data_IF_985915881008
#
_entry.id   IF_985915881008
#
_cell.length_a   1.000
_cell.length_b   1.000
_cell.length_c   1.000
_cell.angle_alpha   90.00
_cell.angle_beta   90.00
_cell.angle_gamma   90.00
#
_symmetry.space_group_name_H-M   'P 1'
#
loop_
_entity.id
_entity.type
_entity.pdbx_description
1 polymer ?
#
# COMPACT_ATOMS: atom_id res chain seq x y z
N UNK A 1 -30.86 -21.54 35.23
CA UNK A 1 -30.94 -20.51 33.33
C UNK A 1 -29.86 -21.48 32.69
N UNK A 2 -30.40 -22.20 31.14
CA UNK A 2 -28.58 -22.88 30.96
C UNK A 2 -27.96 -21.73 29.98
N UNK A 3 -26.97 -21.96 30.10
CA UNK A 3 -26.01 -20.90 29.40
C UNK A 3 -26.29 -20.93 28.13
N UNK A 4 -26.62 -19.60 27.13
CA UNK A 4 -26.60 -19.22 26.63
C UNK A 4 -25.50 -19.83 24.77
N UNK A 5 -25.59 -20.78 24.23
CA UNK A 5 -24.30 -20.77 23.47
C UNK A 5 -24.05 -19.46 23.17
N UNK A 6 -22.56 -19.73 23.42
CA UNK A 6 -21.81 -18.35 22.97
C UNK A 6 -22.01 -17.94 21.35
N UNK A 7 -22.08 -16.62 20.95
CA UNK A 7 -22.78 -16.59 19.65
C UNK A 7 -21.81 -16.40 18.87
N UNK A 8 -21.47 -16.82 17.60
CA UNK A 8 -20.47 -16.40 16.80
C UNK A 8 -19.85 -15.23 16.75
N UNK A 9 -18.93 -14.74 17.17
CA UNK A 9 -17.84 -13.44 17.03
C UNK A 9 -17.72 -13.57 15.58
N UNK A 10 -17.55 -12.80 14.97
CA UNK A 10 -17.67 -11.82 13.78
C UNK A 10 -16.34 -12.14 13.20
N UNK A 11 -15.25 -12.52 12.44
CA UNK A 11 -13.70 -11.58 12.24
C UNK A 11 -13.39 -10.60 13.29
N UNK A 12 -12.27 -10.65 13.89
CA UNK A 12 -12.16 -9.45 14.76
C UNK A 12 -12.18 -8.21 14.30
N UNK A 13 -12.26 -6.64 14.35
CA UNK A 13 -13.14 -5.62 14.47
C UNK A 13 -11.73 -4.73 13.18
N UNK A 14 -11.52 -5.68 12.94
CA UNK A 14 -9.65 -4.85 11.85
C UNK A 14 -9.61 -5.51 10.91
N UNK A 15 -10.09 -6.96 10.18
CA UNK A 15 -9.76 -7.51 9.47
C UNK A 15 -9.46 -6.99 8.29
N UNK A 16 -10.85 -6.17 7.96
CA UNK A 16 -11.35 -5.56 6.72
C UNK A 16 -10.20 -4.38 6.19
N UNK A 17 -10.00 -3.64 7.26
CA UNK A 17 -8.57 -2.19 7.53
C UNK A 17 -7.27 -2.93 7.09
N UNK A 18 -6.64 -4.07 7.33
CA UNK A 18 -5.63 -4.89 6.95
C UNK A 18 -5.67 -5.43 5.64
N UNK A 19 -6.82 -5.69 5.58
CA UNK A 19 -6.90 -6.55 4.08
C UNK A 19 -6.92 -5.30 3.11
N UNK A 20 -7.73 -3.88 3.05
CA UNK A 20 -7.65 -3.08 2.56
C UNK A 20 -6.08 -1.87 2.24
N UNK A 21 -5.59 -2.19 3.68
CA UNK A 21 -4.20 -1.51 3.62
C UNK A 21 -3.21 -2.35 2.71
N UNK A 22 -3.29 -3.57 2.43
CA UNK A 22 -2.53 -4.62 1.99
C UNK A 22 -3.00 -4.54 0.40
N UNK A 23 -4.00 -4.29 -0.03
CA UNK A 23 -5.09 -4.41 -1.49
C UNK A 23 -4.22 -2.82 -1.88
N UNK A 24 -3.89 -2.08 -0.96
CA UNK A 24 -3.68 -0.47 -1.76
C UNK A 24 -1.98 -0.45 -1.69
N UNK A 25 -1.16 -1.56 -0.82
CA UNK A 25 0.27 -1.39 -1.16
C UNK A 25 0.64 -2.58 -2.22
N UNK A 26 -0.43 -3.58 -2.62
CA UNK A 26 -0.36 -4.50 -3.84
C UNK A 26 -0.60 -3.61 -5.44
N UNK A 27 -1.63 -2.81 -5.44
CA UNK A 27 -2.05 -1.98 -5.95
C UNK A 27 -1.44 -1.13 -7.04
N UNK A 28 -0.50 -0.50 -5.48
CA UNK A 28 1.01 1.54 -5.70
C UNK A 28 2.24 -0.14 -6.77
N UNK A 29 2.16 -1.15 -6.98
CA UNK A 29 3.36 -1.86 -7.83
C UNK A 29 2.77 -1.66 -8.95
N UNK A 30 1.90 -1.28 -9.32
CA UNK A 30 1.35 -0.68 -10.55
C UNK A 30 2.11 -0.07 -11.20
N UNK A 31 2.91 1.23 -10.95
CA UNK A 31 3.42 2.17 -11.04
C UNK A 31 5.15 1.21 -11.81
N UNK A 32 5.59 0.46 -10.27
CA UNK A 32 6.90 -0.02 -10.86
C UNK A 32 6.85 -0.87 -11.90
N UNK A 33 5.55 -1.75 -12.34
CA UNK A 33 5.57 -2.74 -13.40
C UNK A 33 5.31 -1.61 -14.64
N UNK A 34 4.69 -0.36 -14.67
CA UNK A 34 4.51 0.66 -15.75
C UNK A 34 6.11 1.26 -16.17
N UNK A 35 6.69 1.76 -14.97
CA UNK A 35 8.23 2.20 -15.38
C UNK A 35 8.86 1.32 -15.93
N UNK A 36 8.84 -0.11 -15.51
CA UNK A 36 9.74 -1.57 -16.56
C UNK A 36 8.80 -1.45 -17.88
N UNK A 37 8.10 -1.68 -18.07
CA UNK A 37 7.52 -1.65 -19.59
C UNK A 37 7.62 -0.50 -20.06
N UNK A 38 7.76 0.98 -19.99
CA UNK A 38 8.41 1.77 -20.42
C UNK A 38 10.10 1.80 -20.68
N UNK A 39 10.75 0.96 -20.27
CA UNK A 39 12.21 0.46 -20.26
C UNK A 39 12.58 1.29 -18.71
N UNK A 40 12.17 1.76 -18.08
CA UNK A 40 12.51 2.48 -16.91
C UNK A 40 12.68 1.50 -15.78
N UNK A 41 13.71 0.63 -15.51
CA UNK A 41 14.67 -0.46 -14.38
C UNK A 41 14.45 0.10 -12.86
N UNK A 42 14.56 1.56 -12.93
CA UNK A 42 15.01 1.41 -11.53
C UNK A 42 13.97 2.00 -11.11
N UNK A 43 12.52 1.92 -11.42
CA UNK A 43 11.55 2.30 -10.86
C UNK A 43 11.51 1.21 -10.62
N UNK A 44 11.56 -0.21 -10.14
CA UNK A 44 11.88 -1.51 -9.20
C UNK A 44 12.14 -1.07 -7.82
N UNK A 45 13.32 -0.41 -7.75
CA UNK A 45 13.90 1.00 -6.50
C UNK A 45 12.60 1.09 -5.71
N UNK A 46 11.26 1.97 -6.55
CA UNK A 46 10.14 2.51 -5.81
C UNK A 46 8.99 1.54 -5.87
N UNK A 47 9.62 -0.04 -5.36
CA UNK A 47 8.15 -1.22 -5.20
C UNK A 47 8.03 -0.69 -3.80
N UNK A 48 6.48 -0.75 -3.16
CA UNK A 48 5.93 -0.38 -2.12
C UNK A 48 6.17 -1.72 -1.66
N UNK A 49 7.45 -2.36 -1.60
CA UNK A 49 7.86 -3.95 -0.68
C UNK A 49 7.61 -3.29 0.98
N UNK A 50 8.40 -2.32 1.85
CA UNK A 50 7.63 -2.21 2.89
C UNK A 50 6.23 -1.95 3.73
N UNK A 51 5.09 -2.15 2.68
CA UNK A 51 4.08 -1.22 2.76
C UNK A 51 3.36 -3.00 2.79
N UNK A 52 3.99 -3.81 1.93
CA UNK A 52 3.50 -4.77 1.28
C UNK A 52 3.74 -6.03 2.66
N UNK A 53 4.71 -5.75 3.03
CA UNK A 53 5.54 -6.42 4.28
C UNK A 53 4.56 -6.28 5.60
N UNK A 54 4.32 -5.33 5.76
CA UNK A 54 3.84 -4.88 7.21
C UNK A 54 2.12 -4.93 6.88
N UNK A 55 1.71 -4.97 5.57
CA UNK A 55 0.03 -5.15 5.15
C UNK A 55 0.22 -6.69 5.88
N UNK A 56 1.59 -7.43 5.08
CA UNK A 56 1.45 -9.06 5.45
C UNK A 56 1.29 -9.34 6.81
N UNK A 57 2.20 -8.95 7.72
CA UNK A 57 2.53 -9.20 9.27
C UNK A 57 1.34 -8.57 9.88
N UNK A 58 0.01 -6.97 9.62
CA UNK A 58 -1.15 -7.40 10.04
C UNK A 58 -1.36 -8.28 9.86
N UNK A 59 -1.84 -8.90 9.40
CA UNK A 59 -2.99 -10.01 8.88
C UNK A 59 -2.37 -11.42 9.32
N UNK A 60 -0.86 -11.59 9.95
CA UNK A 60 -0.45 -12.59 10.39
C UNK A 60 -0.54 -12.22 12.25
N UNK A 61 -0.81 -11.19 12.45
CA UNK A 61 -1.10 -10.53 14.14
C UNK A 61 -2.44 -10.58 14.37
N UNK A 62 -3.43 -10.85 13.77
CA UNK A 62 -5.34 -10.63 13.86
C UNK A 62 -5.06 -11.25 15.43
N UNK A 63 -4.77 -11.61 15.95
CA UNK A 63 -5.25 -11.78 17.36
C UNK A 63 -4.78 -10.57 18.32
N UNK A 64 -3.50 -10.35 18.32
CA UNK A 64 -2.64 -9.08 18.99
C UNK A 64 -3.61 -7.72 18.50
N UNK A 65 -4.42 -7.24 19.31
CA UNK A 65 -4.81 -6.12 18.82
C UNK A 65 -3.97 -5.13 18.83
N UNK A 66 -2.92 -4.78 19.89
CA UNK A 66 -2.66 -3.83 19.62
C UNK A 66 -0.99 -3.65 18.57
N UNK A 67 -0.20 -5.13 18.59
CA UNK A 67 0.42 -4.99 17.17
C UNK A 67 -0.45 -4.86 16.04
N UNK A 68 -1.65 -5.38 15.68
CA UNK A 68 -2.37 -4.91 14.55
C UNK A 68 -2.67 -3.61 14.31
N UNK A 69 -2.87 -2.63 15.43
CA UNK A 69 -2.73 -1.26 15.05
C UNK A 69 -1.76 -0.38 15.05
N UNK A 70 -0.35 -1.17 15.23
CA UNK A 70 0.79 -0.50 15.11
C UNK A 70 1.28 -0.70 13.68
N UNK A 71 1.14 -2.08 13.09
CA UNK A 71 1.55 -2.39 11.89
C UNK A 71 0.68 -1.79 10.89
N UNK A 72 -0.93 -1.86 11.03
CA UNK A 72 -1.59 -1.11 10.06
C UNK A 72 -1.47 0.65 9.64
N UNK A 73 -0.90 1.00 11.05
CA UNK A 73 -0.22 2.50 10.89
C UNK A 73 0.84 2.78 10.19
N UNK A 74 1.41 1.85 10.34
CA UNK A 74 2.71 1.62 9.29
C UNK A 74 2.44 1.35 8.25
N UNK A 75 1.65 0.74 7.79
CA UNK A 75 1.31 0.27 6.30
C UNK A 75 0.91 1.23 5.55
N UNK A 76 -0.14 1.89 6.25
CA UNK A 76 -0.90 3.44 5.61
C UNK A 76 0.47 4.64 5.35
N UNK A 77 1.05 4.64 6.53
CA UNK A 77 2.20 5.29 6.65
C UNK A 77 3.07 5.39 5.38
N UNK A 78 3.63 4.60 4.62
CA UNK A 78 4.43 3.69 3.79
C UNK A 78 3.19 3.50 2.61
N UNK A 79 2.28 3.57 2.21
CA UNK A 79 1.37 3.43 0.80
C UNK A 79 1.44 5.32 1.23
N UNK A 80 1.03 6.28 1.82
CA UNK A 80 0.94 7.41 1.81
C UNK A 80 2.47 8.22 1.30
N UNK A 81 3.83 7.54 1.77
CA UNK A 81 5.27 8.27 1.85
C UNK A 81 4.94 7.78 0.38
N UNK A 82 4.84 6.44 -0.16
CA UNK A 82 4.75 5.90 -1.67
C UNK A 82 4.05 6.63 -2.37
N UNK A 83 3.06 6.94 -2.31
CA UNK A 83 2.21 7.70 -3.58
C UNK A 83 2.48 9.07 -3.51
N UNK A 84 3.35 9.93 -2.47
CA UNK A 84 3.66 11.14 -2.35
C UNK A 84 5.08 11.19 -3.32
N UNK A 85 6.09 10.29 -3.19
CA UNK A 85 7.21 10.04 -3.70
C UNK A 85 7.09 9.74 -5.55
N UNK A 86 6.04 8.78 -5.74
CA UNK A 86 5.44 8.15 -7.20
C UNK A 86 4.82 9.68 -7.45
N UNK A 87 4.15 10.70 -6.88
CA UNK A 87 3.36 11.29 -7.90
C UNK A 87 4.30 12.75 -8.34
N UNK A 88 5.57 13.05 -7.53
CA UNK A 88 6.48 13.89 -7.58
C UNK A 88 7.20 13.12 -8.81
N UNK A 89 7.40 12.28 -8.63
CA UNK A 89 8.35 11.80 -9.68
C UNK A 89 7.59 11.94 -11.11
N UNK A 90 6.35 11.35 -11.12
CA UNK A 90 5.63 11.33 -12.20
C UNK A 90 5.47 12.77 -12.55
N UNK A 91 5.47 13.55 -11.80
CA UNK A 91 5.27 15.02 -12.13
C UNK A 91 6.33 15.69 -12.93
N UNK A 92 7.35 15.37 -12.11
CA UNK A 92 8.68 15.66 -13.08
C UNK A 92 9.40 15.04 -14.22
N UNK A 93 8.73 13.95 -14.07
CA UNK A 93 8.46 12.99 -15.55
C UNK A 93 7.81 13.88 -16.45
N UNK A 94 6.61 14.11 -16.52
CA UNK A 94 5.39 14.66 -17.15
C UNK A 94 6.48 16.16 -17.32
N UNK A 95 6.85 16.44 -16.45
CA UNK A 95 7.42 17.86 -17.40
C UNK A 95 8.58 17.87 -18.09
N UNK A 96 9.48 17.25 -17.30
CA UNK A 96 10.39 16.38 -18.87
C UNK A 96 10.04 16.10 -20.12
N UNK A 97 8.65 15.21 -20.67
CA UNK A 97 8.31 15.40 -21.23
C UNK A 97 7.64 16.06 -22.08
N UNK A 98 6.85 17.36 -21.78
CA UNK A 98 6.73 18.39 -22.03
C UNK A 98 7.45 19.33 -22.44
N UNK A 99 8.49 19.45 -22.35
CA UNK A 99 9.93 20.41 -22.54
C UNK A 99 10.51 19.82 -23.75
N UNK A 100 10.72 18.14 -23.65
CA UNK A 100 11.32 17.64 -24.54
C UNK A 100 10.15 17.88 -25.95
N UNK A 101 9.13 17.26 -26.14
CA UNK A 101 8.32 16.98 -27.08
C UNK A 101 8.02 18.41 -27.31
N UNK A 102 8.16 19.91 -27.18
CA UNK A 102 7.83 20.98 -26.89
C UNK A 102 6.36 21.72 -27.29
N UNK A 103 5.19 20.62 -26.32
CA UNK A 103 4.29 20.94 -25.94
C UNK A 103 4.32 22.47 -25.76
N UNK A 104 2.93 23.12 -25.51
CA UNK A 104 2.75 24.44 -25.48
C UNK A 104 2.13 24.57 -23.91
N UNK A 105 2.14 25.30 -22.99
CA UNK A 105 1.61 25.49 -21.25
C UNK A 105 0.09 25.08 -21.56
#
# INVERSE_FOLDING_TARGET
MPAGVPRPVGPPPRTGGAVAALVVALLTLAVPVTGIALGQFYFILLANVPGISLGVATLVKVPDTAEVERFLRYTWACNFAYIAVSAVLAAAFALLVMIVLGLPD
#
